data_IF_773952394349
#
_entry.id   IF_773952394349
#
_cell.length_a   1.000
_cell.length_b   1.000
_cell.length_c   1.000
_cell.angle_alpha   90.00
_cell.angle_beta   90.00
_cell.angle_gamma   90.00
#
_symmetry.space_group_name_H-M   'P 1'
#
loop_
_entity.id
_entity.type
_entity.pdbx_description
1 polymer ?
#
# COMPACT_ATOMS: atom_id res chain seq x y z
N UNK A 1 64.19 16.53 14.19
CA UNK A 1 63.69 15.50 12.83
C UNK A 1 62.04 15.13 13.30
N UNK A 2 60.77 16.21 12.89
CA UNK A 2 60.07 15.79 13.26
C UNK A 2 58.81 14.56 13.18
N UNK A 3 58.72 13.75 14.18
CA UNK A 3 57.51 13.07 13.81
C UNK A 3 56.24 13.51 13.04
N UNK A 4 56.08 12.86 12.11
CA UNK A 4 54.32 13.13 10.95
C UNK A 4 53.78 11.67 11.17
N UNK A 5 53.46 11.90 12.55
CA UNK A 5 51.76 11.29 12.41
C UNK A 5 50.83 11.49 11.46
N UNK A 6 50.45 10.69 10.63
CA UNK A 6 49.77 10.94 10.04
C UNK A 6 47.85 10.71 10.72
N UNK A 7 47.53 11.79 11.61
CA UNK A 7 46.18 11.96 12.47
C UNK A 7 45.39 11.71 11.38
N UNK A 8 45.11 9.97 10.82
CA UNK A 8 43.78 10.03 10.49
C UNK A 8 42.36 10.96 10.85
N UNK A 9 41.85 12.00 10.25
CA UNK A 9 40.31 12.22 10.78
C UNK A 9 39.34 11.40 10.90
N UNK A 10 39.01 10.87 11.93
CA UNK A 10 37.77 10.36 11.97
C UNK A 10 36.81 11.10 11.96
N UNK A 11 36.26 10.82 10.79
CA UNK A 11 34.90 11.32 10.22
C UNK A 11 34.27 10.29 10.99
N UNK A 12 33.56 10.27 11.73
CA UNK A 12 32.47 9.89 12.65
C UNK A 12 31.70 9.21 11.60
N UNK A 13 31.83 8.23 10.65
CA UNK A 13 30.22 7.73 9.87
C UNK A 13 29.91 7.35 11.16
N UNK A 14 28.89 8.35 11.17
CA UNK A 14 27.85 8.20 12.03
C UNK A 14 27.15 6.96 11.05
N UNK A 15 27.26 5.56 11.74
CA UNK A 15 26.57 4.86 11.39
C UNK A 15 25.33 5.18 10.93
N UNK A 16 24.82 5.36 10.01
CA UNK A 16 23.58 5.16 9.65
C UNK A 16 22.89 4.57 11.14
N UNK A 17 22.19 5.52 11.75
CA UNK A 17 21.56 4.82 12.78
C UNK A 17 20.30 4.14 11.89
N UNK A 18 19.98 2.96 12.50
CA UNK A 18 19.48 1.71 11.57
C UNK A 18 18.56 2.26 11.90
N UNK A 19 17.80 3.43 10.80
CA UNK A 19 16.14 3.30 10.97
C UNK A 19 15.83 1.98 10.95
N UNK A 20 15.22 1.90 11.81
CA UNK A 20 13.79 0.53 11.77
C UNK A 20 13.30 1.00 10.84
N UNK A 21 13.51 1.14 9.51
CA UNK A 21 12.81 1.45 8.38
C UNK A 21 12.41 -0.05 8.28
N UNK A 22 10.91 -0.60 9.26
CA UNK A 22 9.98 -1.55 9.43
C UNK A 22 9.22 -0.98 7.58
N UNK A 23 9.18 -1.89 7.04
CA UNK A 23 8.43 -1.77 5.70
C UNK A 23 7.08 -2.65 6.10
N UNK A 24 5.88 -2.54 6.01
CA UNK A 24 4.82 -3.09 6.22
C UNK A 24 4.40 -2.77 4.64
N UNK A 25 4.00 -4.44 4.29
CA UNK A 25 3.57 -4.89 2.89
C UNK A 25 2.14 -5.16 3.77
N UNK A 26 1.11 -4.28 2.63
CA UNK A 26 -0.84 -5.06 3.44
C UNK A 26 -1.20 -5.52 1.99
N UNK A 27 -1.15 -6.72 1.89
CA UNK A 27 -1.88 -7.76 1.12
C UNK A 27 -3.84 -7.95 1.20
N UNK A 28 -4.35 -8.47 0.20
CA UNK A 28 -5.50 -8.58 0.89
C UNK A 28 -5.82 -9.91 -0.51
N UNK A 29 -6.33 -11.10 0.36
CA UNK A 29 -6.17 -12.60 0.83
C UNK A 29 -5.70 -13.61 -0.86
N UNK A 30 -6.31 -12.71 -1.95
CA UNK A 30 -6.75 -13.74 -3.20
C UNK A 30 -5.34 -14.09 -3.69
N UNK A 31 -5.32 -14.87 -4.87
CA UNK A 31 -4.13 -15.29 -5.40
C UNK A 31 -2.47 -14.98 -4.39
N UNK A 32 -2.75 -15.01 -3.22
CA UNK A 32 -1.53 -14.77 -1.96
C UNK A 32 -0.35 -15.82 -2.42
N UNK A 33 -0.50 -16.90 -2.44
CA UNK A 33 0.82 -18.09 -2.85
C UNK A 33 1.38 -17.75 -3.82
N UNK A 34 1.25 -16.70 -5.39
CA UNK A 34 1.66 -16.46 -6.24
C UNK A 34 2.48 -15.42 -6.24
N UNK A 35 1.99 -14.65 -5.29
CA UNK A 35 2.46 -13.48 -5.01
C UNK A 35 3.96 -13.56 -4.05
N UNK A 36 3.44 -14.65 -2.88
CA UNK A 36 4.56 -14.57 -2.11
C UNK A 36 5.93 -15.47 -2.80
N UNK A 37 5.59 -16.37 -3.55
CA UNK A 37 6.48 -17.08 -4.47
C UNK A 37 7.39 -16.24 -5.39
N UNK A 38 6.92 -14.99 -5.78
CA UNK A 38 7.66 -13.97 -6.62
C UNK A 38 8.19 -13.09 -6.04
N UNK A 39 7.95 -12.59 -4.65
CA UNK A 39 7.68 -11.12 -3.82
C UNK A 39 8.96 -11.05 -3.15
N UNK A 40 9.06 -12.62 -2.04
CA UNK A 40 10.24 -13.18 -1.59
C UNK A 40 11.65 -12.89 -1.51
N UNK A 41 11.79 -13.70 -2.97
CA UNK A 41 12.99 -13.90 -3.77
C UNK A 41 13.67 -12.27 -4.27
N UNK A 42 12.19 -11.45 -4.59
CA UNK A 42 12.29 -10.20 -5.14
C UNK A 42 12.81 -9.27 -4.14
N UNK A 43 12.07 -9.37 -2.68
CA UNK A 43 12.92 -8.53 -1.61
C UNK A 43 14.08 -8.52 -1.13
N UNK A 44 14.57 -9.84 -1.36
CA UNK A 44 15.97 -10.52 -1.35
C UNK A 44 17.12 -9.92 -2.32
N UNK A 45 16.52 -9.63 -3.79
CA UNK A 45 17.57 -9.44 -4.33
C UNK A 45 17.63 -7.93 -4.18
N UNK A 46 16.76 -7.53 -3.92
CA UNK A 46 16.95 -5.76 -3.38
C UNK A 46 17.56 -5.59 -1.96
N UNK A 47 17.79 -6.95 -1.16
CA UNK A 47 18.72 -6.82 -0.40
C UNK A 47 17.53 -5.70 1.08
N UNK A 48 16.41 -6.11 0.99
CA UNK A 48 15.81 -5.39 2.35
C UNK A 48 15.16 -6.72 3.07
N UNK A 49 16.06 -6.42 4.36
CA UNK A 49 15.72 -7.46 5.28
C UNK A 49 15.01 -7.23 6.32
N UNK A 50 14.89 -5.99 6.65
CA UNK A 50 13.70 -5.06 7.73
C UNK A 50 12.52 -4.81 7.35
N UNK A 51 11.46 -5.96 6.70
CA UNK A 51 10.32 -5.57 6.30
C UNK A 51 9.38 -6.64 6.80
N UNK A 52 7.72 -6.47 7.22
CA UNK A 52 7.18 -7.34 7.55
C UNK A 52 6.12 -7.76 6.70
N UNK A 53 5.12 -8.31 6.44
CA UNK A 53 4.02 -8.71 5.83
C UNK A 53 3.11 -9.03 6.01
N UNK A 54 1.82 -7.91 5.83
CA UNK A 54 0.52 -8.42 6.52
C UNK A 54 0.01 -8.37 5.31
N UNK A 55 -1.08 -9.74 5.58
CA UNK A 55 -2.30 -10.13 4.97
C UNK A 55 -3.29 -9.78 5.31
N UNK A 56 -4.24 -8.46 4.91
CA UNK A 56 -5.72 -8.16 5.45
C UNK A 56 -6.90 -9.46 4.93
N UNK A 57 -7.30 -10.09 5.39
CA UNK A 57 -8.59 -10.44 5.10
C UNK A 57 -10.35 -9.98 5.38
N UNK A 58 -11.17 -9.79 4.75
CA UNK A 58 -12.49 -9.64 5.33
C UNK A 58 -13.06 -10.31 5.97
N UNK A 59 -13.43 -10.43 6.89
CA UNK A 59 -14.44 -11.71 7.54
C UNK A 59 -15.70 -11.54 7.47
N UNK A 60 -16.85 -10.45 6.94
CA UNK A 60 -17.72 -10.49 6.68
C UNK A 60 -18.16 -10.86 5.88
N UNK A 61 -19.55 -11.55 5.78
CA UNK A 61 -20.14 -12.08 4.44
C UNK A 61 -20.63 -10.43 3.71
N UNK A 62 -20.15 -10.62 3.00
CA UNK A 62 -20.71 -9.42 1.74
C UNK A 62 -19.99 -8.68 0.52
N UNK A 63 -20.06 -7.37 0.37
CA UNK A 63 -19.59 -6.74 -0.48
C UNK A 63 -18.01 -6.48 -0.48
N UNK A 64 -17.05 -7.22 -0.99
CA UNK A 64 -15.66 -6.91 -0.41
C UNK A 64 -15.46 -5.06 -1.03
N UNK A 65 -14.42 -4.58 0.21
CA UNK A 65 -14.04 -3.06 0.37
C UNK A 65 -12.40 -3.20 0.65
N UNK A 66 -11.67 -2.71 0.21
CA UNK A 66 -9.88 -2.46 -0.55
C UNK A 66 -9.93 -1.54 0.43
N UNK A 67 -10.00 -0.57 0.45
CA UNK A 67 -9.99 0.88 1.16
C UNK A 67 -10.09 0.93 2.68
N UNK A 68 -11.38 0.16 2.79
CA UNK A 68 -11.67 -0.07 4.43
C UNK A 68 -10.88 -1.03 4.79
N UNK A 69 -10.01 -2.16 4.14
CA UNK A 69 -8.94 -3.17 4.37
C UNK A 69 -8.06 -2.32 4.55
N UNK A 70 -7.55 -1.67 4.16
CA UNK A 70 -6.01 -0.63 3.94
C UNK A 70 -6.07 -0.35 4.91
N UNK A 71 -7.31 0.67 5.84
CA UNK A 71 -7.61 1.70 6.40
C UNK A 71 -7.38 0.94 7.66
N UNK A 72 -8.13 -0.21 8.16
CA UNK A 72 -8.08 -0.64 9.51
C UNK A 72 -6.97 -1.32 9.77
N UNK A 73 -6.41 -2.19 8.64
CA UNK A 73 -4.71 -2.68 8.82
C UNK A 73 -4.11 -1.40 9.08
N UNK A 74 -3.95 -0.27 8.16
CA UNK A 74 -2.89 0.97 8.38
C UNK A 74 -3.00 1.15 10.20
N UNK A 75 -4.36 1.31 10.49
CA UNK A 75 -4.50 1.69 11.55
C UNK A 75 -4.59 0.69 13.09
N UNK A 76 -4.35 -0.09 12.73
CA UNK A 76 -3.88 -1.16 13.43
C UNK A 76 -2.04 -0.89 13.74
N UNK A 77 -1.85 -1.17 12.35
CA UNK A 77 -0.48 -1.04 12.09
C UNK A 77 0.68 0.06 13.33
N UNK A 78 0.17 1.20 12.92
CA UNK A 78 0.45 2.37 13.72
C UNK A 78 0.19 2.48 15.20
N UNK A 79 -0.70 1.50 15.59
CA UNK A 79 -0.59 1.33 16.79
C UNK A 79 0.57 0.26 17.65
N UNK A 80 0.33 -0.71 16.98
CA UNK A 80 1.23 -1.81 17.28
C UNK A 80 3.06 -1.64 17.05
N UNK A 81 3.13 -1.24 15.42
CA UNK A 81 4.69 -1.49 14.98
C UNK A 81 5.18 -0.23 14.84
N UNK A 82 4.31 0.84 14.46
CA UNK A 82 4.95 2.18 13.82
C UNK A 82 6.24 2.04 12.94
N UNK A 83 5.33 1.77 11.98
CA UNK A 83 5.99 1.69 10.59
C UNK A 83 6.44 3.23 10.12
N UNK A 84 7.65 3.35 9.51
CA UNK A 84 8.31 4.46 8.74
C UNK A 84 7.82 4.19 7.40
N UNK A 85 7.22 3.40 6.52
CA UNK A 85 7.06 3.26 5.29
C UNK A 85 5.76 2.11 5.22
N UNK A 86 4.93 1.97 4.52
CA UNK A 86 3.66 1.32 4.51
C UNK A 86 3.97 1.14 2.57
N UNK A 87 3.31 0.16 2.29
CA UNK A 87 3.73 -0.58 1.12
C UNK A 87 2.26 -0.86 0.98
N UNK A 88 1.08 -0.08 -0.21
CA UNK A 88 -0.33 -1.03 -0.25
C UNK A 88 -0.04 -2.09 -1.43
N UNK A 89 -0.59 -3.38 -1.33
CA UNK A 89 -0.33 -3.95 -2.41
C UNK A 89 -1.48 -4.78 -3.05
N UNK A 90 -1.82 -4.77 -4.45
CA UNK A 90 -2.81 -5.62 -4.98
C UNK A 90 -2.13 -7.19 -5.22
N UNK A 91 -2.82 -8.04 -4.57
CA UNK A 91 -2.40 -9.52 -4.70
C UNK A 91 -1.95 -10.21 -5.65
N UNK A 92 -2.81 -9.53 -6.80
CA UNK A 92 -2.36 -10.44 -8.15
C UNK A 92 -1.65 -9.71 -9.34
N UNK A 93 -0.55 -8.30 -8.65
CA UNK A 93 0.52 -7.79 -9.59
C UNK A 93 2.11 -8.42 -8.75
N UNK A 94 2.46 -8.83 -9.96
CA UNK A 94 4.10 -9.39 -9.61
C UNK A 94 4.85 -8.02 -10.23
N UNK A 95 5.91 -7.65 -9.66
CA UNK A 95 6.86 -7.13 -9.87
C UNK A 95 7.90 -7.54 -10.81
N UNK A 96 8.06 -6.89 -11.68
CA UNK A 96 9.11 -7.65 -12.76
C UNK A 96 10.14 -7.17 -13.01
N UNK A 97 11.25 -5.82 -12.23
CA UNK A 97 12.15 -5.30 -12.74
C UNK A 97 12.53 -4.98 -10.96
N UNK A 98 13.79 -5.68 -10.89
CA UNK A 98 14.60 -5.50 -9.20
C UNK A 98 14.63 -3.67 -9.28
N UNK A 99 15.08 -3.13 -10.11
CA UNK A 99 15.48 -1.76 -9.88
C UNK A 99 13.76 -0.95 -9.76
N UNK A 100 13.21 -1.41 -9.56
CA UNK A 100 12.14 -0.37 -8.65
C UNK A 100 11.74 -1.25 -6.83
N UNK A 101 12.61 -0.50 -6.31
CA UNK A 101 12.93 -0.43 -5.06
C UNK A 101 11.76 -0.41 -4.09
N UNK A 102 11.16 -1.18 -3.46
CA UNK A 102 10.23 -2.09 -2.14
C UNK A 102 10.57 -0.41 -0.90
N UNK A 103 10.42 0.53 -1.17
CA UNK A 103 11.10 1.34 -0.30
C UNK A 103 9.96 3.02 -0.66
N UNK A 104 10.28 3.15 0.92
CA UNK A 104 9.66 4.88 0.83
C UNK A 104 11.17 5.87 0.77
N UNK A 105 11.89 5.44 1.09
CA UNK A 105 13.25 6.31 0.87
C UNK A 105 13.58 6.93 -0.99
N UNK A 106 13.29 7.76 -1.00
CA UNK A 106 13.21 8.11 -1.89
C UNK A 106 14.08 9.70 -1.52
N UNK A 107 14.32 10.32 -2.82
CA UNK A 107 15.02 11.72 -2.88
C UNK A 107 14.15 12.94 -2.24
N UNK A 108 12.89 13.08 -2.31
CA UNK A 108 11.71 13.50 -2.36
C UNK A 108 10.90 13.36 -1.20
N UNK A 109 10.72 12.75 -0.39
CA UNK A 109 9.35 12.24 0.61
C UNK A 109 8.23 12.22 -0.31
N UNK A 110 7.66 12.21 -1.36
CA UNK A 110 7.19 12.21 -2.49
C UNK A 110 6.20 10.57 -1.94
N UNK A 111 5.04 9.88 -2.44
CA UNK A 111 4.88 8.61 -2.39
C UNK A 111 4.93 8.38 -3.67
N UNK A 112 5.09 6.85 -4.18
CA UNK A 112 5.10 6.22 -5.14
C UNK A 112 4.21 5.16 -5.98
N UNK A 113 3.49 5.52 -6.80
CA UNK A 113 3.06 4.76 -7.40
C UNK A 113 3.74 3.55 -8.32
N UNK A 114 4.49 2.53 -7.60
CA UNK A 114 4.79 1.47 -8.46
C UNK A 114 4.78 0.88 -9.45
N UNK A 115 3.43 0.21 -9.37
CA UNK A 115 2.66 -0.24 -10.61
C UNK A 115 2.46 0.39 -11.95
N UNK A 116 3.40 1.29 -12.58
CA UNK A 116 3.32 2.39 -13.48
C UNK A 116 2.71 1.83 -14.59
N UNK A 117 3.67 0.27 -15.26
CA UNK A 117 3.43 -0.18 -16.15
C UNK A 117 2.93 -1.63 -15.85
N UNK A 118 1.53 -2.17 -16.12
CA UNK A 118 1.18 -3.23 -16.06
C UNK A 118 0.92 -4.35 -16.92
N UNK A 119 1.81 -5.22 -17.32
CA UNK A 119 1.19 -6.52 -18.43
C UNK A 119 -0.08 -7.42 -17.85
N UNK A 120 -1.00 -7.22 -18.70
CA UNK A 120 -2.29 -8.64 -18.63
C UNK A 120 -2.14 -9.41 -19.69
N UNK A 121 -1.85 -10.35 -18.86
CA UNK A 121 -1.95 -11.93 -19.37
C UNK A 121 -2.69 -11.83 -20.42
N UNK A 122 -4.23 -11.35 -20.61
CA UNK A 122 -4.94 -11.58 -22.28
C UNK A 122 -4.33 -10.99 -23.64
N UNK A 123 -3.26 -10.14 -23.21
CA UNK A 123 -2.67 -9.37 -24.72
C UNK A 123 -1.06 -9.14 -24.53
N UNK A 124 -0.41 -10.08 -23.27
CA UNK A 124 0.99 -9.36 -23.51
C UNK A 124 1.31 -7.68 -23.34
N UNK A 125 0.61 -7.03 -23.41
CA UNK A 125 1.25 -5.59 -23.51
C UNK A 125 1.23 -4.59 -22.27
N UNK A 126 1.67 -3.92 -22.39
CA UNK A 126 1.94 -3.10 -21.61
C UNK A 126 0.81 -1.79 -21.50
N UNK A 127 0.19 -1.82 -20.51
CA UNK A 127 -0.98 -0.40 -20.54
C UNK A 127 -0.75 0.46 -20.04
N UNK A 128 -0.27 1.60 -20.51
CA UNK A 128 0.10 2.85 -19.77
C UNK A 128 -1.01 3.18 -19.17
N UNK A 129 -1.07 3.76 -17.73
CA UNK A 129 -2.14 3.87 -16.88
C UNK A 129 -2.13 5.42 -17.12
N UNK A 130 -3.82 5.73 -16.83
CA UNK A 130 -3.65 7.17 -16.87
C UNK A 130 -3.15 8.29 -15.30
N UNK A 131 -2.98 9.39 -16.01
CA UNK A 131 -2.05 10.22 -14.72
C UNK A 131 -2.53 10.32 -13.25
N UNK A 132 -3.74 10.38 -12.96
CA UNK A 132 -4.63 9.93 -11.85
C UNK A 132 -4.61 8.48 -10.70
N UNK A 133 -4.31 7.60 -11.42
CA UNK A 133 -4.52 5.98 -11.11
C UNK A 133 -3.64 5.77 -9.95
N UNK A 134 -3.31 5.39 -8.65
CA UNK A 134 -2.85 5.12 -7.70
C UNK A 134 -3.05 3.80 -7.01
N UNK A 135 -4.06 3.10 -7.72
CA UNK A 135 -4.13 1.65 -7.82
C UNK A 135 -2.96 0.42 -8.08
N UNK A 136 -3.04 -0.94 -7.94
CA UNK A 136 -2.42 -1.62 -7.46
C UNK A 136 -0.81 -1.65 -6.90
N UNK A 137 -0.14 -1.06 -6.72
CA UNK A 137 1.04 -1.00 -5.46
C UNK A 137 1.18 0.50 -5.42
N UNK A 138 1.39 0.88 -3.98
CA UNK A 138 1.66 2.42 -3.46
C UNK A 138 2.19 2.38 -2.59
N UNK A 139 3.56 2.79 -2.52
CA UNK A 139 4.12 3.16 -1.13
C UNK A 139 4.03 4.41 -0.98
N UNK A 140 3.55 4.83 0.53
CA UNK A 140 3.65 5.87 1.38
C UNK A 140 3.77 5.95 2.65
N UNK A 141 4.58 7.09 2.96
CA UNK A 141 4.81 7.22 4.41
C UNK A 141 3.90 7.07 5.48
N UNK A 142 3.53 6.84 6.76
CA UNK A 142 2.59 7.01 7.45
C UNK A 142 2.06 8.71 7.89
N UNK A 143 2.89 9.20 7.86
CA UNK A 143 2.41 11.06 7.73
C UNK A 143 1.53 11.44 6.87
N UNK A 144 2.32 10.65 5.59
CA UNK A 144 1.62 11.48 4.09
C UNK A 144 0.23 10.99 4.36
N UNK A 145 -0.08 9.15 4.52
CA UNK A 145 -1.22 8.56 4.53
C UNK A 145 -2.54 9.32 4.74
N UNK A 146 -1.61 9.80 6.78
CA UNK A 146 -2.46 9.89 7.89
C UNK A 146 -3.16 11.97 7.89
N UNK A 147 -2.41 12.57 6.50
CA UNK A 147 -2.28 13.46 5.90
C UNK A 147 -3.88 13.60 5.18
N UNK A 148 -3.84 12.39 4.39
CA UNK A 148 -4.73 12.34 3.47
C UNK A 148 -6.23 12.04 4.06
N UNK A 149 -6.32 11.46 5.22
CA UNK A 149 -7.23 10.74 6.18
C UNK A 149 -7.54 9.09 4.54
N UNK A 150 -6.44 9.05 4.80
CA UNK A 150 -6.38 7.52 3.87
C UNK A 150 -7.44 7.13 2.99
N UNK A 151 -7.60 5.64 2.67
CA UNK A 151 -8.32 5.44 1.93
C UNK A 151 -10.02 6.19 1.87
N UNK A 152 -11.20 6.11 0.98
CA UNK A 152 -12.43 6.28 1.27
C UNK A 152 -13.19 4.88 1.66
N UNK A 153 -13.89 4.68 2.96
CA UNK A 153 -14.40 3.84 3.11
C UNK A 153 -15.65 3.20 2.43
N UNK A 154 -16.17 3.80 1.58
CA UNK A 154 -17.55 3.19 1.00
C UNK A 154 -17.38 3.02 -0.28
N UNK A 155 -16.38 2.68 -0.76
CA UNK A 155 -16.30 1.81 -1.69
C UNK A 155 -16.36 0.45 -1.95
N UNK A 156 -17.65 0.02 -1.98
CA UNK A 156 -18.17 -2.12 -1.77
C UNK A 156 -18.36 -2.29 -3.21
N UNK A 157 -17.77 -3.50 -3.40
CA UNK A 157 -17.12 -3.80 -4.92
C UNK A 157 -16.24 -2.90 -5.56
N UNK A 158 -16.03 -3.71 -6.60
CA UNK A 158 -14.89 -3.25 -7.49
C UNK A 158 -14.81 -1.57 -8.23
N UNK A 159 -13.88 -0.62 -7.99
CA UNK A 159 -13.48 0.52 -8.93
C UNK A 159 -13.91 1.99 -8.17
N UNK A 160 -13.20 2.52 -8.79
CA UNK A 160 -13.26 4.11 -8.09
C UNK A 160 -12.22 4.76 -6.83
N UNK A 161 -12.18 3.46 -5.92
CA UNK A 161 -11.28 3.43 -4.53
C UNK A 161 -10.31 4.41 -4.92
N UNK A 162 -9.18 3.52 -6.00
CA UNK A 162 -7.90 3.76 -6.35
C UNK A 162 -7.64 5.71 -6.72
N UNK A 163 -9.23 5.77 -7.40
CA UNK A 163 -9.06 7.16 -8.52
C UNK A 163 -9.72 8.32 -7.40
N UNK A 164 -10.70 8.07 -6.26
CA UNK A 164 -10.73 8.42 -5.16
C UNK A 164 -9.37 8.59 -4.33
N UNK A 165 -8.65 7.92 -3.91
CA UNK A 165 -6.88 8.17 -2.99
C UNK A 165 -6.47 9.60 -4.39
N UNK A 166 -6.21 8.91 -5.57
CA UNK A 166 -5.79 9.78 -6.44
C UNK A 166 -6.17 11.28 -6.11
N UNK A 167 -7.86 11.61 -5.99
CA UNK A 167 -8.17 12.61 -5.99
C UNK A 167 -7.68 13.61 -4.44
N UNK A 168 -7.81 12.12 -3.89
CA UNK A 168 -7.51 12.75 -2.08
C UNK A 168 -5.67 13.53 -1.98
N UNK A 169 -5.04 13.18 -3.38
CA UNK A 169 -3.53 13.45 -3.25
C UNK A 169 -3.65 14.84 -3.23
N UNK A 170 -4.38 15.21 -4.45
CA UNK A 170 -4.84 16.35 -5.54
C UNK A 170 -4.98 17.26 -4.77
N UNK A 171 -6.37 17.18 -3.76
CA UNK A 171 -6.78 18.03 -2.76
C UNK A 171 -5.99 18.77 -1.58
N UNK A 172 -4.51 18.03 -1.38
CA UNK A 172 -3.67 18.30 -0.78
C UNK A 172 -2.58 18.83 -1.33
N UNK A 173 -2.10 19.06 -2.55
CA UNK A 173 -1.37 19.55 -3.43
C UNK A 173 -0.22 18.38 -3.41
N UNK A 174 -0.50 17.12 -3.01
CA UNK A 174 0.97 15.97 -3.00
C UNK A 174 1.11 15.32 -4.51
N UNK A 175 2.22 15.11 -4.85
CA UNK A 175 2.65 14.52 -5.80
C UNK A 175 3.24 13.08 -6.21
N UNK A 176 2.38 12.74 -6.62
CA UNK A 176 2.55 11.12 -6.60
C UNK A 176 3.86 10.65 -7.87
N UNK A 177 4.75 10.11 -7.69
CA UNK A 177 5.87 9.94 -8.09
C UNK A 177 5.76 8.48 -9.02
N UNK A 178 6.01 8.07 -10.54
CA UNK A 178 6.21 6.60 -10.19
C UNK A 178 7.66 6.45 -11.30
N UNK A 179 8.39 5.17 -10.31
CA UNK A 179 9.59 4.69 -11.27
C UNK A 179 9.56 4.42 -12.38
N UNK A 180 10.09 4.64 -13.70
CA UNK A 180 10.53 4.20 -15.16
C UNK A 180 10.25 2.74 -14.99
N UNK A 181 11.04 1.96 -13.92
CA UNK A 181 11.04 0.66 -13.48
C UNK A 181 9.99 -0.01 -13.10
N UNK A 182 9.01 0.46 -13.07
CA UNK A 182 7.70 -0.17 -11.83
C UNK A 182 7.05 -0.97 -13.34
N UNK A 183 7.19 -1.96 -13.82
CA UNK A 183 6.67 -3.20 -14.43
C UNK A 183 6.19 -4.41 -13.73
N UNK A 184 5.09 -4.56 -13.83
CA UNK A 184 4.39 -5.14 -13.32
C UNK A 184 3.64 -5.87 -14.28
N UNK A 185 3.60 -7.47 -13.75
CA UNK A 185 2.89 -8.65 -14.33
C UNK A 185 1.34 -8.83 -13.30
N UNK A 186 0.35 -8.70 -14.57
CA UNK A 186 -0.81 -8.72 -13.70
C UNK A 186 -1.59 -10.02 -13.98
N UNK A 187 -1.67 -10.63 -13.01
CA UNK A 187 -1.86 -12.50 -12.64
C UNK A 187 -3.85 -12.61 -13.39
N UNK A 188 -3.84 -13.63 -13.41
CA UNK A 188 -5.14 -14.03 -14.04
C UNK A 188 -6.21 -13.73 -12.69
N UNK A 189 -7.68 -12.59 -12.69
CA UNK A 189 -8.34 -12.24 -11.72
C UNK A 189 -9.79 -12.96 -12.37
N UNK A 190 -10.54 -13.65 -11.52
CA UNK A 190 -12.19 -12.98 -12.15
C UNK A 190 -12.78 -12.09 -12.34
N UNK A 191 -13.74 -11.98 -13.17
CA UNK A 191 -14.35 -10.51 -13.14
C UNK A 191 -15.33 -10.11 -11.67
N UNK A 192 -15.09 -9.22 -11.60
CA UNK A 192 -15.26 -8.65 -10.05
C UNK A 192 -16.88 -7.86 -10.35
N UNK A 193 -17.69 -7.72 -9.49
CA UNK A 193 -18.70 -7.10 -9.57
C UNK A 193 -18.23 -5.82 -9.28
N UNK A 194 -18.99 -5.00 -10.14
CA UNK A 194 -18.77 -3.31 -10.30
C UNK A 194 -19.33 -2.72 -9.36
N UNK A 195 -18.65 -1.76 -8.57
CA UNK A 195 -19.24 -0.43 -7.83
C UNK A 195 -20.14 -0.05 -8.67
N UNK A 196 -21.96 0.02 -8.71
CA UNK A 196 -23.04 1.03 -9.32
C UNK A 196 -22.79 2.61 -8.82
N UNK A 197 -22.41 3.02 -7.98
CA UNK A 197 -22.47 4.39 -7.12
C UNK A 197 -21.06 4.40 -7.27
N UNK A 198 -19.61 4.14 -8.26
CA UNK A 198 -18.61 4.72 -8.10
C UNK A 198 -18.27 5.96 -8.62
N UNK A 199 -19.06 6.56 -9.60
CA UNK A 199 -19.12 7.90 -10.17
C UNK A 199 -19.71 8.97 -9.14
N UNK A 200 -20.85 8.35 -8.42
CA UNK A 200 -21.35 9.48 -7.25
C UNK A 200 -20.71 10.07 -6.42
N UNK A 201 -19.48 8.73 -5.86
CA UNK A 201 -18.84 8.73 -4.60
C UNK A 201 -17.56 9.00 -5.03
N UNK A 202 -17.29 9.50 -6.48
CA UNK A 202 -15.90 10.14 -7.05
C UNK A 202 -16.85 11.89 -7.03
N UNK A 203 -17.54 12.01 -7.60
CA UNK A 203 -18.08 13.40 -7.74
C UNK A 203 -17.79 14.37 -6.57
N UNK A 204 -18.26 13.62 -5.33
CA UNK A 204 -18.12 13.75 -3.87
C UNK A 204 -16.84 13.65 -3.15
N UNK A 205 -15.81 13.20 -3.70
CA UNK A 205 -14.29 12.33 -3.11
C UNK A 205 -13.53 13.19 -1.84
N UNK A 206 -13.46 14.38 -2.96
CA UNK A 206 -13.21 15.55 -2.08
C UNK A 206 -13.30 16.27 -1.04
N UNK A 207 -14.94 16.45 -0.45
CA UNK A 207 -15.66 17.40 0.51
C UNK A 207 -16.27 16.02 1.09
N UNK A 208 -15.98 14.85 0.82
CA UNK A 208 -15.85 14.22 1.87
C UNK A 208 -14.32 13.71 2.65
N UNK A 209 -13.40 13.87 2.53
CA UNK A 209 -12.59 13.45 2.58
C UNK A 209 -12.11 13.44 3.89
N UNK A 210 -12.31 14.25 4.66
CA UNK A 210 -12.11 14.72 5.99
C UNK A 210 -12.80 13.96 6.72
N UNK A 211 -13.95 13.52 6.54
CA UNK A 211 -14.99 12.56 7.55
C UNK A 211 -14.72 11.34 6.99
N UNK A 212 -14.55 10.65 6.01
CA UNK A 212 -14.32 9.28 5.22
C UNK A 212 -13.63 9.02 5.34
N UNK A 213 -12.55 8.23 6.16
CA UNK A 213 -11.41 7.61 6.11
C UNK A 213 -10.82 6.74 7.13
N UNK A 214 -9.38 7.30 7.42
CA UNK A 214 -8.94 6.90 8.86
C UNK A 214 -9.85 7.21 9.92
N UNK A 215 -10.16 8.61 9.81
CA UNK A 215 -10.79 8.95 10.86
C UNK A 215 -11.86 8.68 11.59
N UNK A 216 -12.89 7.71 10.59
CA UNK A 216 -13.90 7.12 10.97
C UNK A 216 -13.70 5.49 11.17
N UNK A 217 -12.46 4.94 11.01
CA UNK A 217 -12.11 3.88 10.75
C UNK A 217 -12.38 2.91 11.93
N UNK A 218 -12.29 3.36 12.82
CA UNK A 218 -12.68 2.42 14.22
C UNK A 218 -13.81 2.53 14.78
N UNK A 219 -15.06 2.93 14.31
CA UNK A 219 -16.57 3.41 14.46
C UNK A 219 -16.84 2.40 13.23
N UNK A 220 -16.29 1.22 12.25
CA UNK A 220 -16.95 0.99 11.39
C UNK A 220 -16.13 -0.42 11.16
N UNK A 221 -15.29 -0.41 11.60
CA UNK A 221 -13.76 -1.88 11.45
C UNK A 221 -13.61 -2.28 12.48
N UNK A 222 -12.95 -3.66 13.05
CA UNK A 222 -11.98 -3.75 13.87
C UNK A 222 -11.19 -4.78 13.37
N UNK A 223 -10.13 -5.52 13.62
CA UNK A 223 -9.61 -5.94 13.76
C UNK A 223 -9.67 -7.50 14.78
N UNK A 224 -10.40 -8.47 13.87
CA UNK A 224 -11.10 -9.67 14.73
C UNK A 224 -10.05 -10.74 15.42
N UNK A 225 -8.88 -10.86 14.60
CA UNK A 225 -7.90 -11.78 14.93
C UNK A 225 -6.46 -11.39 14.67
N UNK A 226 -5.70 -11.98 14.85
CA UNK A 226 -4.25 -11.49 14.47
C UNK A 226 -3.27 -13.09 14.74
N UNK A 227 -2.47 -13.81 13.61
CA UNK A 227 -2.08 -14.92 13.45
C UNK A 227 -0.93 -14.91 13.18
N UNK A 228 0.62 -15.03 14.05
CA UNK A 228 1.89 -14.78 12.83
C UNK A 228 2.50 -15.97 12.87
N UNK A 229 2.71 -16.11 11.18
CA UNK A 229 3.10 -17.15 10.52
C UNK A 229 4.71 -16.65 10.20
N UNK A 230 5.62 -17.59 9.84
CA UNK A 230 7.09 -17.46 9.50
C UNK A 230 7.53 -16.14 8.34
N UNK A 231 6.64 -15.91 7.90
CA UNK A 231 6.73 -14.82 6.57
C UNK A 231 5.80 -13.91 6.75
N UNK A 232 4.41 -13.94 6.89
CA UNK A 232 3.34 -13.05 7.17
C UNK A 232 2.70 -13.20 8.33
N UNK A 233 2.14 -11.90 8.55
CA UNK A 233 1.04 -11.87 9.61
C UNK A 233 -0.23 -12.31 9.09
N UNK A 234 -1.30 -12.70 9.49
CA UNK A 234 -2.28 -12.63 8.88
C UNK A 234 -3.77 -11.92 10.30
N UNK A 235 -4.19 -10.69 9.85
CA UNK A 235 -5.15 -10.04 9.78
C UNK A 235 -6.57 -10.54 9.39
N UNK A 236 -7.31 -10.24 10.28
CA UNK A 236 -8.87 -10.59 10.12
C UNK A 236 -9.90 -9.26 10.18
N UNK A 237 -10.51 -8.58 9.70
CA UNK A 237 -11.07 -7.27 9.42
C UNK A 237 -12.39 -7.58 9.60
N UNK A 238 -13.34 -7.05 10.63
CA UNK A 238 -14.87 -7.17 10.46
C UNK A 238 -15.68 -5.95 10.64
N UNK A 239 -16.66 -5.37 10.07
CA UNK A 239 -17.49 -4.46 9.67
C UNK A 239 -18.27 -4.62 10.64
N UNK A 240 -18.09 -3.20 11.68
CA UNK A 240 -19.62 -3.38 12.66
C UNK A 240 -20.12 -2.39 12.49
N UNK A 241 -20.39 -1.35 11.30
CA UNK A 241 -21.65 -0.85 10.81
C UNK A 241 -22.71 -1.67 10.34
N UNK A 242 -23.91 -1.24 10.39
CA UNK A 242 -24.92 -2.16 9.97
C UNK A 242 -25.37 -1.87 8.39
N UNK A 243 -24.20 -1.04 7.58
CA UNK A 243 -24.15 -1.23 6.09
C UNK A 243 -24.10 -2.49 5.48
N UNK A 244 -23.56 -3.52 6.23
CA UNK A 244 -23.36 -4.70 5.48
C UNK A 244 -24.73 -5.41 5.14
N UNK A 245 -26.06 -5.14 5.52
CA UNK A 245 -26.99 -5.52 5.53
C UNK A 245 -28.20 -4.92 4.68
N UNK A 246 -27.75 -3.88 3.26
CA UNK A 246 -28.44 -2.97 2.66
C UNK A 246 -27.91 -2.85 1.48
N UNK A 247 -27.41 -4.39 0.61
CA UNK A 247 -27.16 -4.52 -0.80
C UNK A 247 -28.43 -5.61 -1.12
#
# INVERSE_FOLDING_TARGET
MSNYGKQLIHVQCMKMKQLQLSFHIVIVKKNLKTLLYNLLPFLQRQKIFHYKIFIIEQQTLGAFNKGRLYNIAFYHLMKTYKPTCVIFHDVDLIPENDQNLYSCLTLTDHPLHMSANVRFQIDGSYTTIYPFLVGGVLTIRPETFILLNGYSNKYFNWGGEDDDMGLRFLSKDICVQRPTTGYYYAGSHSSQTRNKNRFKLLFDAALRQDIDGLSNIAQLSRITSTYEYPLVTWLTGKWIDTYSSMS
#
